data_IF_189240547216
#
_entry.id   IF_189240547216
#
_cell.length_a   1.000
_cell.length_b   1.000
_cell.length_c   1.000
_cell.angle_alpha   90.00
_cell.angle_beta   90.00
_cell.angle_gamma   90.00
#
_symmetry.space_group_name_H-M   'P 1'
#
loop_
_entity.id
_entity.type
_entity.pdbx_description
1 polymer ?
#
# COMPACT_ATOMS: atom_id res chain seq x y z
N UNK A 1 -18.38 14.80 1.37
CA UNK A 1 -18.53 15.89 0.81
C UNK A 1 -17.33 16.45 0.21
N UNK A 2 -17.61 16.92 -0.82
CA UNK A 2 -16.10 17.67 -1.39
C UNK A 2 -15.63 18.27 -0.76
N UNK A 3 -15.76 19.13 0.38
CA UNK A 3 -14.92 19.74 1.74
C UNK A 3 -14.13 18.59 2.51
N UNK A 4 -14.54 17.40 2.25
CA UNK A 4 -13.65 16.20 2.94
C UNK A 4 -12.60 15.59 1.82
N UNK A 5 -12.43 15.74 0.87
CA UNK A 5 -11.21 15.70 -0.25
C UNK A 5 -10.46 16.74 -0.12
N UNK A 6 -8.85 16.07 0.37
CA UNK A 6 -8.00 17.65 0.47
C UNK A 6 -6.87 17.11 -1.16
N UNK A 7 -6.56 17.32 -2.05
CA UNK A 7 -6.03 17.35 -3.26
C UNK A 7 -4.50 18.04 -2.87
N UNK A 8 -3.92 16.75 -3.25
CA UNK A 8 -1.98 16.54 -2.55
C UNK A 8 -0.93 16.43 -4.24
N UNK A 9 -0.06 16.73 -3.53
CA UNK A 9 0.94 16.08 -4.44
C UNK A 9 1.46 14.80 -4.13
N UNK A 10 0.43 14.02 -4.17
CA UNK A 10 0.44 12.35 -4.01
C UNK A 10 0.26 11.63 -2.37
N UNK A 11 0.01 10.12 -2.49
CA UNK A 11 -0.57 10.01 -1.27
C UNK A 11 0.74 9.28 -0.49
N UNK A 12 2.41 9.58 -1.42
CA UNK A 12 3.19 9.30 -0.43
C UNK A 12 3.19 10.55 0.50
N UNK A 13 2.89 11.66 -0.08
CA UNK A 13 3.32 13.10 0.79
C UNK A 13 2.21 13.57 2.13
N UNK A 14 1.24 12.96 1.48
CA UNK A 14 -0.10 12.37 2.53
C UNK A 14 0.22 11.98 3.40
N UNK A 15 0.82 10.47 3.22
CA UNK A 15 1.85 9.11 4.47
C UNK A 15 2.01 10.28 5.36
N UNK A 16 3.55 10.82 4.60
CA UNK A 16 4.12 11.32 5.19
C UNK A 16 3.72 12.82 6.22
N UNK A 17 2.76 13.55 5.76
CA UNK A 17 2.31 14.92 6.12
C UNK A 17 1.36 14.71 7.41
N UNK A 18 0.69 13.09 7.18
CA UNK A 18 -0.60 13.16 8.54
C UNK A 18 -0.14 13.37 9.81
N UNK A 19 1.62 12.75 10.15
CA UNK A 19 1.80 12.41 11.18
C UNK A 19 2.02 13.89 12.02
N UNK A 20 1.88 14.89 11.09
CA UNK A 20 1.69 16.09 12.11
C UNK A 20 0.40 16.75 12.68
N UNK A 21 -0.68 15.49 12.34
CA UNK A 21 -2.35 15.68 13.30
C UNK A 21 -2.33 14.94 14.67
N UNK A 22 -1.24 14.09 14.85
CA UNK A 22 -0.90 13.04 15.48
C UNK A 22 -0.08 13.64 16.56
N UNK A 23 -0.51 12.59 18.24
CA UNK A 23 0.63 13.02 19.22
C UNK A 23 1.51 11.46 18.70
N UNK A 24 2.93 12.04 19.23
CA UNK A 24 4.00 11.25 19.23
C UNK A 24 3.96 10.28 20.31
N UNK A 25 3.19 9.87 21.39
CA UNK A 25 2.74 8.94 21.93
C UNK A 25 1.81 8.21 21.54
N UNK A 26 1.07 8.88 20.38
CA UNK A 26 0.40 7.68 20.10
C UNK A 26 1.35 6.35 19.29
N UNK A 27 0.70 5.13 19.40
CA UNK A 27 1.11 3.69 18.97
C UNK A 27 0.96 3.37 17.75
N UNK A 28 1.32 2.89 17.01
CA UNK A 28 1.04 2.61 15.49
C UNK A 28 0.88 1.17 15.53
N UNK A 29 0.09 0.55 14.57
CA UNK A 29 0.01 -0.76 14.25
C UNK A 29 0.45 -0.82 12.20
N UNK A 30 1.32 -1.73 12.09
CA UNK A 30 1.87 -1.85 10.66
C UNK A 30 1.26 -3.49 10.41
N UNK A 31 0.91 -3.70 9.00
CA UNK A 31 1.41 -5.17 8.60
C UNK A 31 2.70 -5.31 7.59
N UNK A 32 3.18 -6.75 8.33
CA UNK A 32 4.40 -6.79 8.17
C UNK A 32 4.63 -8.17 7.17
N UNK A 33 4.91 -8.31 5.83
CA UNK A 33 5.78 -7.27 5.32
C UNK A 33 4.84 -5.96 4.92
N UNK A 34 5.08 -4.87 4.71
CA UNK A 34 4.37 -3.51 4.22
C UNK A 34 5.52 -2.73 3.28
N UNK A 35 4.31 -1.73 2.95
CA UNK A 35 5.58 -0.14 2.07
C UNK A 35 5.95 0.54 3.12
N UNK A 36 7.48 0.09 3.36
CA UNK A 36 8.49 0.74 4.22
C UNK A 36 7.75 2.49 4.95
N UNK A 37 7.44 3.27 4.11
CA UNK A 37 6.96 4.48 4.12
C UNK A 37 6.26 5.17 5.68
N UNK A 38 5.57 3.87 5.56
CA UNK A 38 4.72 3.84 7.25
C UNK A 38 5.59 3.79 8.74
N UNK A 39 6.48 2.89 8.28
CA UNK A 39 7.29 2.89 9.17
C UNK A 39 8.36 4.26 9.42
N UNK A 40 8.73 4.24 7.98
CA UNK A 40 10.09 5.48 8.06
C UNK A 40 9.16 6.98 8.34
N UNK A 41 8.18 6.94 8.17
CA UNK A 41 7.43 8.51 8.31
C UNK A 41 7.18 8.37 10.03
N UNK A 42 6.54 7.75 10.77
CA UNK A 42 6.84 7.34 11.92
C UNK A 42 7.73 7.81 12.95
N UNK A 43 9.12 7.13 12.12
CA UNK A 43 10.50 6.99 12.77
C UNK A 43 10.88 8.83 12.52
N UNK A 44 10.51 9.06 11.60
CA UNK A 44 10.67 10.77 11.63
C UNK A 44 10.01 11.47 12.37
N UNK A 45 8.69 11.17 12.32
CA UNK A 45 7.72 11.55 13.73
C UNK A 45 7.87 11.36 15.38
N UNK A 46 8.87 10.43 15.42
CA UNK A 46 9.32 10.27 17.03
C UNK A 46 8.78 9.11 17.41
N UNK A 47 7.82 8.25 17.08
CA UNK A 47 6.52 7.79 17.25
C UNK A 47 6.80 6.10 18.24
N UNK A 48 8.41 5.55 17.17
CA UNK A 48 8.81 4.25 17.65
C UNK A 48 9.54 3.73 18.07
N UNK A 49 10.16 4.59 19.38
CA UNK A 49 10.74 4.32 20.04
C UNK A 49 12.78 3.46 19.99
N UNK A 50 13.17 2.48 20.42
CA UNK A 50 14.30 2.51 19.77
C UNK A 50 14.35 0.99 18.84
N UNK A 51 15.30 1.40 17.74
CA UNK A 51 15.40 -0.01 16.90
C UNK A 51 16.41 -0.71 17.23
N UNK A 52 15.84 -2.08 17.26
CA UNK A 52 16.42 -3.64 17.57
C UNK A 52 17.00 -3.99 16.22
N UNK A 53 18.25 -4.25 15.76
CA UNK A 53 18.97 -4.45 14.57
C UNK A 53 18.82 -6.25 14.62
N UNK A 54 18.76 -7.06 15.42
CA UNK A 54 18.75 -8.46 15.45
C UNK A 54 17.42 -9.03 15.14
N UNK A 55 16.67 -8.42 15.38
CA UNK A 55 15.01 -8.07 14.83
C UNK A 55 14.72 -7.16 13.63
N UNK A 56 14.94 -6.69 13.02
CA UNK A 56 15.04 -5.55 12.40
C UNK A 56 13.78 -4.42 12.04
N UNK A 57 13.21 -4.36 13.93
CA UNK A 57 11.86 -3.88 14.26
C UNK A 57 12.04 -2.75 15.23
N UNK A 58 11.27 -1.80 15.60
CA UNK A 58 11.12 -0.62 16.44
C UNK A 58 10.24 -1.01 17.55
N UNK A 59 11.01 -0.84 18.38
CA UNK A 59 10.02 -1.07 20.10
C UNK A 59 8.65 -0.81 20.27
N UNK A 60 8.42 0.31 20.00
CA UNK A 60 6.83 1.21 20.20
C UNK A 60 6.21 0.75 18.79
N UNK A 61 6.48 -0.08 17.46
CA UNK A 61 5.22 -0.54 16.49
C UNK A 61 5.08 -1.72 17.11
N UNK A 62 3.66 -1.46 16.52
CA UNK A 62 2.93 -2.88 16.50
C UNK A 62 2.76 -3.44 15.42
N UNK A 63 3.78 -4.56 14.98
CA UNK A 63 3.86 -5.37 13.64
C UNK A 63 2.49 -6.54 13.40
N UNK A 64 2.20 -6.48 12.60
CA UNK A 64 0.95 -7.46 12.39
C UNK A 64 1.48 -8.28 11.22
N UNK A 65 1.93 -9.41 11.16
CA UNK A 65 2.17 -11.06 10.43
C UNK A 65 1.31 -10.59 8.82
N UNK A 66 1.17 -10.75 7.94
CA UNK A 66 0.63 -10.71 6.60
C UNK A 66 1.71 -12.09 5.95
N UNK A 67 1.28 -12.60 6.05
CA UNK A 67 2.19 -13.93 5.78
C UNK A 67 1.44 -15.11 5.06
N UNK A 68 2.12 -16.55 4.44
CA UNK A 68 1.62 -17.36 3.85
C UNK A 68 0.85 -18.34 4.79
N UNK A 69 0.98 -17.85 6.09
CA UNK A 69 0.51 -18.94 6.86
C UNK A 69 -0.83 -18.53 7.30
N UNK A 70 -1.13 -17.15 7.14
CA UNK A 70 -2.51 -16.26 7.65
C UNK A 70 -3.06 -15.79 6.14
N UNK A 71 -2.79 -16.45 5.50
CA UNK A 71 -3.23 -16.02 3.98
C UNK A 71 -3.15 -14.52 3.39
N UNK A 72 -2.17 -13.77 4.33
CA UNK A 72 -1.76 -12.95 4.37
C UNK A 72 -2.87 -11.76 4.64
N UNK A 73 -3.50 -12.32 5.84
CA UNK A 73 -4.66 -11.95 6.62
C UNK A 73 -4.52 -11.10 7.81
N UNK A 74 -4.13 -9.81 8.24
CA UNK A 74 -3.10 -9.71 9.58
C UNK A 74 -4.68 -10.25 10.73
N UNK A 75 -3.92 -10.45 12.08
CA UNK A 75 -5.11 -10.59 13.00
C UNK A 75 -4.71 -9.38 13.74
N UNK A 76 -6.13 -9.33 14.60
CA UNK A 76 -5.92 -8.08 15.39
C UNK A 76 -5.01 -8.08 16.37
N UNK A 77 -4.07 -6.79 16.55
CA UNK A 77 -2.87 -7.17 17.66
C UNK A 77 -4.03 -7.12 18.72
N UNK A 78 -2.50 -7.66 20.01
CA UNK A 78 -3.45 -7.79 21.00
C UNK A 78 -2.75 -6.68 21.88
N UNK A 79 -1.88 -5.85 21.60
CA UNK A 79 -1.68 -4.59 22.13
C UNK A 79 -2.65 -2.97 21.36
N UNK A 80 -3.70 -2.25 21.89
CA UNK A 80 -4.33 -1.55 21.33
C UNK A 80 -3.40 -0.76 20.69
N UNK A 81 -3.84 -0.11 19.80
CA UNK A 81 -2.68 0.97 18.80
C UNK A 81 -4.12 2.14 18.66
N UNK A 82 -2.95 3.10 18.72
CA UNK A 82 -4.03 4.34 18.11
C UNK A 82 -4.38 4.62 16.71
N UNK A 83 -3.36 4.33 16.04
CA UNK A 83 -3.16 4.50 14.38
C UNK A 83 -2.92 2.87 13.65
N UNK A 84 -3.85 2.86 13.13
CA UNK A 84 -4.06 1.20 12.31
C UNK A 84 -3.35 1.78 10.47
N UNK A 85 -2.26 1.01 10.11
CA UNK A 85 -2.07 1.23 8.92
C UNK A 85 -2.69 0.18 8.36
N UNK A 86 -3.57 0.50 7.66
CA UNK A 86 -4.08 -0.80 6.28
C UNK A 86 -3.79 -0.75 4.62
N UNK A 87 -2.99 -0.74 3.90
CA UNK A 87 -2.75 -0.77 3.00
C UNK A 87 -3.46 -2.44 1.78
N UNK A 88 -4.29 -2.04 1.00
CA UNK A 88 -5.16 -3.30 0.66
C UNK A 88 -5.30 -2.79 -1.02
N UNK A 89 -5.35 -3.51 -2.34
CA UNK A 89 -4.35 -4.30 -2.20
C UNK A 89 -3.04 -3.93 -1.86
N UNK A 90 -2.47 -4.90 -0.80
CA UNK A 90 -0.73 -4.65 -0.53
C UNK A 90 0.48 -4.43 -1.20
N UNK A 91 1.05 -3.55 -0.60
CA UNK A 91 2.76 -3.04 -1.10
C UNK A 91 3.00 -3.76 -0.05
N UNK A 92 4.47 -5.01 -0.28
CA UNK A 92 4.41 -5.58 -1.14
C UNK A 92 3.83 -6.72 -1.72
N UNK A 93 2.76 -7.40 -1.08
CA UNK A 93 2.79 -8.67 -1.56
C UNK A 93 1.58 -9.00 -2.54
N UNK A 94 0.88 -8.04 -2.84
CA UNK A 94 0.03 -8.12 -3.84
C UNK A 94 -1.33 -8.55 -3.70
N UNK A 95 -1.44 -8.80 -2.00
CA UNK A 95 -2.69 -9.50 -2.13
C UNK A 95 -3.42 -8.64 -1.21
N UNK A 96 -4.85 -8.74 -1.02
CA UNK A 96 -5.81 -8.33 -0.19
C UNK A 96 -6.88 -8.74 0.89
N UNK A 97 -7.48 -7.92 1.04
CA UNK A 97 -8.96 -8.99 2.18
C UNK A 97 -10.31 -8.06 1.46
N UNK A 98 -10.88 -9.06 1.94
CA UNK A 98 -12.71 -9.21 1.25
C UNK A 98 -12.90 -8.17 2.08
N UNK A 99 -13.95 -7.61 1.59
CA UNK A 99 -14.96 -6.66 2.42
C UNK A 99 -15.26 -7.04 3.44
N UNK A 100 -15.53 -8.35 3.98
CA UNK A 100 -16.25 -8.56 5.01
C UNK A 100 -15.21 -8.44 6.09
N UNK A 101 -13.85 -8.57 5.97
CA UNK A 101 -12.73 -8.55 6.55
C UNK A 101 -12.26 -7.14 6.70
N UNK A 102 -12.53 -6.25 5.85
CA UNK A 102 -11.92 -5.08 5.82
C UNK A 102 -13.48 -4.29 6.64
N UNK A 103 -14.49 -5.16 6.78
CA UNK A 103 -15.56 -3.88 7.62
C UNK A 103 -15.28 -4.46 9.48
N UNK A 104 -14.60 -6.11 9.55
CA UNK A 104 -13.86 -6.80 11.04
C UNK A 104 -13.13 -5.41 11.19
N UNK A 105 -12.13 -4.98 10.18
CA UNK A 105 -10.89 -4.01 11.10
C UNK A 105 -11.84 -2.79 11.45
N UNK A 106 -12.49 -2.34 10.43
CA UNK A 106 -13.42 -0.95 11.11
C UNK A 106 -14.13 -0.59 12.16
N UNK A 107 -15.07 -1.96 12.75
CA UNK A 107 -15.56 -2.31 13.35
C UNK A 107 -14.35 -2.74 14.62
N UNK A 108 -13.68 -3.63 14.79
CA UNK A 108 -12.63 -3.03 15.92
C UNK A 108 -11.66 -1.93 15.70
N UNK A 109 -11.88 -0.59 15.07
CA UNK A 109 -11.50 0.24 15.10
C UNK A 109 -11.72 1.25 16.16
N UNK A 110 -13.25 1.45 15.04
CA UNK A 110 -14.12 1.83 16.48
C UNK A 110 -14.55 1.61 18.03
N UNK A 111 -14.53 0.43 17.65
CA UNK A 111 -14.51 -0.03 19.12
C UNK A 111 -13.52 0.08 20.22
N UNK A 112 -12.12 0.48 20.12
CA UNK A 112 -10.92 0.95 20.57
C UNK A 112 -10.60 2.26 20.77
N UNK A 113 -11.33 2.87 19.86
CA UNK A 113 -10.95 4.48 19.10
C UNK A 113 -10.11 4.83 18.69
N UNK A 114 -9.32 3.87 17.75
CA UNK A 114 -7.93 3.98 17.05
C UNK A 114 -8.80 4.80 15.61
N UNK A 115 -7.95 5.32 14.97
CA UNK A 115 -7.77 5.45 13.55
C UNK A 115 -7.11 4.55 12.24
N UNK A 116 -7.77 4.15 11.51
CA UNK A 116 -7.13 3.80 10.40
C UNK A 116 -6.57 4.65 9.29
N UNK A 117 -5.47 4.17 9.08
CA UNK A 117 -4.70 5.31 8.04
C UNK A 117 -5.02 4.29 6.74
N UNK A 118 -5.93 4.44 5.71
CA UNK A 118 -6.19 3.52 4.57
C UNK A 118 -5.85 3.62 3.42
N UNK A 119 -4.60 3.12 2.96
CA UNK A 119 -4.04 3.56 1.36
C UNK A 119 -4.50 2.67 0.41
N UNK A 120 -5.46 3.09 -0.52
CA UNK A 120 -6.02 2.60 -1.89
C UNK A 120 -5.48 2.98 -2.78
N UNK A 121 -4.03 3.27 -2.93
CA UNK A 121 -3.11 3.40 -4.35
C UNK A 121 -3.09 2.33 -5.62
N UNK A 122 -3.51 1.38 -4.64
CA UNK A 122 -4.07 -0.08 -5.50
C UNK A 122 -5.11 -0.21 -6.26
N UNK A 123 -6.19 0.49 -5.47
CA UNK A 123 -7.85 0.17 -5.66
C UNK A 123 -8.51 0.50 -7.49
N UNK A 124 -7.65 0.50 -8.16
CA UNK A 124 -8.44 0.24 -9.79
C UNK A 124 -7.39 -0.91 -10.19
N UNK A 125 -6.93 -1.37 -9.74
CA UNK A 125 -6.19 -3.07 -10.12
C UNK A 125 -7.18 -4.08 -9.41
N UNK A 126 -8.20 -3.48 -8.45
CA UNK A 126 -9.21 -4.68 -8.28
C UNK A 126 -10.09 -5.18 -8.74
N UNK A 127 -10.25 -6.47 -9.22
CA UNK A 127 -10.83 -7.25 -10.14
C UNK A 127 -12.19 -8.66 -9.32
N UNK A 128 -11.67 -8.38 -8.18
CA UNK A 128 -12.67 -9.47 -7.28
C UNK A 128 -14.08 -8.21 -6.66
N UNK A 129 -15.49 -8.77 -7.02
CA UNK A 129 -16.37 -8.25 -6.54
C UNK A 129 -16.40 -8.38 -4.87
N UNK A 130 -15.73 -9.05 -4.44
CA UNK A 130 -15.96 -9.14 -2.45
C UNK A 130 -14.59 -8.25 -2.31
N UNK A 131 -13.79 -7.30 -2.77
CA UNK A 131 -13.04 -6.75 -2.51
C UNK A 131 -13.54 -5.52 -2.51
N UNK A 132 -13.19 -4.57 -1.21
CA UNK A 132 -14.05 -3.19 -1.26
C UNK A 132 -12.86 -2.40 -2.01
N UNK A 133 -12.87 -1.10 -2.68
CA UNK A 133 -12.48 -0.16 -3.61
C UNK A 133 -12.12 0.90 -2.81
N UNK A 134 -12.74 1.08 -1.81
CA UNK A 134 -12.90 2.27 -0.69
C UNK A 134 -13.41 1.18 0.78
N UNK A 135 -12.49 2.22 1.73
CA UNK A 135 -12.90 1.59 2.86
C UNK A 135 -13.95 2.25 3.52
N UNK A 136 -14.96 3.32 2.97
CA UNK A 136 -15.84 3.87 2.88
C UNK A 136 -17.49 2.77 2.67
N UNK A 137 -16.77 1.85 1.58
CA UNK A 137 -17.97 0.74 1.66
C UNK A 137 -18.24 0.28 2.40
N UNK A 138 -17.48 0.54 4.07
CA UNK A 138 -17.77 -0.19 5.49
C UNK A 138 -18.29 0.25 5.88
N UNK A 139 -19.78 0.11 6.97
CA UNK A 139 -20.21 0.94 7.73
C UNK A 139 -19.34 0.85 9.13
N UNK A 140 -19.95 2.23 9.20
CA UNK A 140 -18.81 2.78 10.48
C UNK A 140 -17.70 3.80 10.08
N UNK A 141 -17.11 3.27 9.05
CA UNK A 141 -15.36 4.00 8.61
C UNK A 141 -15.64 5.67 8.16
N UNK A 142 -16.81 5.89 8.28
CA UNK A 142 -16.52 7.30 8.49
C UNK A 142 -16.31 8.00 9.86
N UNK A 143 -16.43 7.07 11.01
CA UNK A 143 -16.08 7.70 12.37
C UNK A 143 -14.25 7.12 12.76
N UNK A 144 -13.88 6.60 11.83
CA UNK A 144 -12.31 5.82 11.96
C UNK A 144 -11.49 5.87 11.53
N UNK A 145 -12.00 6.35 10.06
CA UNK A 145 -10.63 6.32 8.97
C UNK A 145 -10.86 7.10 8.32
N UNK A 146 -9.49 7.46 7.51
CA UNK A 146 -8.63 8.50 6.54
C UNK A 146 -8.11 7.67 5.22
N UNK A 147 -8.42 7.82 4.40
CA UNK A 147 -8.44 7.18 3.21
C UNK A 147 -7.28 7.96 2.31
N UNK A 148 -5.98 7.21 2.25
CA UNK A 148 -5.19 7.90 0.68
C UNK A 148 -5.64 7.44 -0.67
N UNK A 149 -5.46 8.78 -1.52
CA UNK A 149 -6.00 8.35 -2.76
C UNK A 149 -4.54 8.73 -3.94
N UNK A 150 -4.18 7.97 -4.87
CA UNK A 150 -3.42 8.14 -5.92
C UNK A 150 -3.12 8.26 -7.35
N UNK A 151 -3.01 9.13 -8.10
CA UNK A 151 -3.06 8.97 -9.27
C UNK A 151 -1.27 8.26 -10.02
N UNK A 152 -0.55 8.28 -9.04
CA UNK A 152 1.01 7.31 -9.42
C UNK A 152 0.57 6.37 -10.38
N UNK A 153 -0.38 5.21 -10.29
CA UNK A 153 -0.51 3.74 -10.59
C UNK A 153 -1.25 3.57 -11.90
N UNK A 154 -2.55 4.03 -11.64
CA UNK A 154 -3.52 3.90 -12.26
C UNK A 154 -3.53 4.89 -13.41
N UNK A 155 -3.18 6.14 -13.40
CA UNK A 155 -3.12 6.90 -13.96
C UNK A 155 -1.71 7.55 -14.87
N UNK A 156 -0.35 7.24 -14.46
CA UNK A 156 0.91 7.05 -14.33
C UNK A 156 1.68 8.65 -14.36
N UNK A 157 1.06 9.00 -13.49
CA UNK A 157 1.41 10.37 -12.38
C UNK A 157 2.28 10.19 -11.60
N UNK A 158 3.08 9.12 -11.38
CA UNK A 158 4.52 9.23 -10.56
C UNK A 158 5.20 10.16 -10.45
N UNK A 159 5.34 10.64 -11.73
CA UNK A 159 6.47 11.84 -11.98
C UNK A 159 5.30 13.49 -11.95
N UNK A 160 4.46 13.23 -12.49
CA UNK A 160 3.82 14.56 -12.00
C UNK A 160 2.64 14.93 -11.12
N UNK A 161 2.95 14.10 -10.12
CA UNK A 161 2.16 14.21 -9.03
C UNK A 161 0.89 14.38 -8.63
N UNK A 162 0.00 13.33 -8.22
CA UNK A 162 -1.39 13.84 -7.92
C UNK A 162 -1.57 12.93 -7.16
N UNK A 163 -2.58 13.57 -5.67
CA UNK A 163 -3.50 12.29 -5.09
C UNK A 163 -4.39 13.28 -4.10
N UNK A 164 -4.98 12.88 -3.41
CA UNK A 164 -6.04 13.18 -2.43
C UNK A 164 -6.24 12.16 -1.37
N UNK A 165 -6.32 13.40 -0.18
CA UNK A 165 -6.94 12.34 1.38
C UNK A 165 -8.26 12.37 1.51
N UNK A 166 -9.12 12.22 1.84
CA UNK A 166 -10.27 11.92 2.40
C UNK A 166 -10.15 11.89 3.40
N UNK A 167 -10.70 12.79 4.55
CA UNK A 167 -10.83 12.95 6.07
C UNK A 167 -12.60 13.43 5.93
N UNK A 168 -13.04 12.53 7.05
CA UNK A 168 -14.63 12.81 7.47
C UNK A 168 -14.54 13.79 8.60
N UNK A 169 -15.54 14.64 8.04
CA UNK A 169 -15.64 15.46 9.34
C UNK A 169 -16.50 14.77 11.02
N UNK A 170 -16.70 13.41 10.50
CA UNK A 170 -17.47 12.68 11.59
C UNK A 170 -16.12 12.44 12.09
N UNK A 171 -14.93 12.45 11.43
CA UNK A 171 -13.97 11.45 12.18
C UNK A 171 -13.34 12.88 13.68
N UNK A 172 -13.18 11.73 14.80
CA UNK A 172 -12.99 12.72 15.88
C UNK A 172 -11.77 11.54 16.49
N UNK A 173 -10.84 12.06 17.28
CA UNK A 173 -9.99 11.72 18.34
C UNK A 173 -10.43 12.16 19.89
N UNK A 174 -11.12 11.58 20.86
CA UNK A 174 -11.93 12.25 21.77
C UNK A 174 -13.01 14.04 21.30
N UNK A 175 -12.74 14.91 21.88
CA UNK A 175 -13.99 15.59 21.47
C UNK A 175 -13.24 17.09 19.80
N UNK A 176 -11.88 16.27 19.27
CA UNK A 176 -11.04 16.66 17.97
C UNK A 176 -11.23 16.14 17.05
N UNK A 177 -12.15 17.07 16.18
CA UNK A 177 -12.72 16.95 14.75
C UNK A 177 -11.17 16.66 14.21
N UNK A 178 -10.52 15.57 13.56
CA UNK A 178 -9.63 15.10 12.66
C UNK A 178 -9.50 16.43 11.56
N UNK A 179 -10.70 16.34 10.88
CA UNK A 179 -10.44 16.90 9.21
C UNK A 179 -10.41 18.51 9.88
N UNK A 180 -10.61 18.72 10.78
CA UNK A 180 -10.11 20.50 11.26
C UNK A 180 -8.52 20.29 11.51
N UNK A 181 -8.02 19.57 12.21
CA UNK A 181 -6.84 19.74 11.70
C UNK A 181 -5.83 19.51 10.89
N UNK A 182 -6.33 18.47 9.80
CA UNK A 182 -5.97 18.07 8.74
C UNK A 182 -6.58 19.35 7.52
N UNK A 183 -7.07 20.50 7.75
CA UNK A 183 -7.57 21.12 6.83
C UNK A 183 -6.61 22.13 7.21
N UNK A 184 -6.23 22.62 8.73
CA UNK A 184 -5.45 23.43 9.30
C UNK A 184 -3.84 23.11 8.36
N UNK A 185 -3.28 21.95 8.68
CA UNK A 185 -2.05 21.59 8.62
C UNK A 185 -2.01 21.93 6.71
N UNK A 186 -3.23 21.34 6.13
CA UNK A 186 -2.58 21.55 4.65
C UNK A 186 -3.08 22.74 4.31
N UNK A 187 -3.66 23.95 4.72
CA UNK A 187 -3.87 25.19 4.38
C UNK A 187 -2.71 26.21 4.68
N UNK A 188 -1.98 25.58 5.74
CA UNK A 188 -0.83 26.24 6.16
C UNK A 188 0.37 25.45 5.46
N UNK A 189 0.76 25.04 5.33
CA UNK A 189 1.60 24.05 4.86
C UNK A 189 1.90 23.56 2.97
N UNK A 190 0.72 23.73 2.57
CA UNK A 190 0.72 23.52 0.95
C UNK A 190 -0.28 24.46 0.50
N UNK A 191 0.11 24.62 -0.73
CA UNK A 191 -0.52 25.53 -1.81
C UNK A 191 -0.81 25.21 -2.86
N UNK A 192 -1.23 24.09 -2.91
CA UNK A 192 -1.80 23.16 -4.29
C UNK A 192 -0.79 22.71 -4.71
N UNK A 193 -1.31 21.25 -5.58
CA UNK A 193 -0.88 20.59 -7.06
C UNK A 193 -0.79 22.03 -7.96
N UNK A 194 -0.06 21.61 -8.83
CA UNK A 194 0.29 22.08 -10.25
C UNK A 194 -1.11 22.32 -10.76
N UNK A 195 -2.21 23.25 -10.53
CA UNK A 195 -3.14 23.66 -11.96
C UNK A 195 -3.28 23.13 -12.76
N UNK A 196 -2.17 22.51 -13.60
CA UNK A 196 -2.48 21.60 -15.21
C UNK A 196 -2.55 20.56 -14.88
N UNK A 197 -1.79 19.83 -13.31
CA UNK A 197 -2.10 18.47 -13.13
C UNK A 197 -3.14 18.11 -12.80
N UNK A 198 -3.96 18.82 -11.32
CA UNK A 198 -5.14 19.39 -11.36
C UNK A 198 -6.00 18.52 -12.02
N UNK A 199 -5.92 19.92 -13.33
CA UNK A 199 -7.19 19.32 -14.89
C UNK A 199 -6.54 18.44 -15.64
N UNK A 200 -5.61 17.82 -15.46
CA UNK A 200 -4.98 16.38 -15.79
C UNK A 200 -6.03 15.27 -15.32
N UNK A 201 -5.83 15.48 -14.10
CA UNK A 201 -6.96 14.23 -13.03
C UNK A 201 -8.06 14.52 -13.29
N UNK A 202 -8.45 15.57 -13.35
CA UNK A 202 -10.02 15.99 -13.09
C UNK A 202 -10.27 15.02 -15.08
N UNK A 203 -9.45 15.42 -15.97
CA UNK A 203 -9.81 14.38 -17.30
C UNK A 203 -9.51 12.94 -17.02
N UNK A 204 -9.39 12.51 -16.15
CA UNK A 204 -9.57 10.80 -15.50
C UNK A 204 -10.64 10.39 -15.27
N UNK A 205 -11.06 11.34 -14.91
CA UNK A 205 -13.41 10.92 -14.39
C UNK A 205 -13.65 11.14 -15.66
N UNK A 206 -13.40 11.61 -17.19
CA UNK A 206 -13.91 11.85 -18.09
C UNK A 206 -14.52 10.19 -18.71
N UNK A 207 -15.20 10.15 -19.56
CA UNK A 207 -15.60 9.28 -20.00
C UNK A 207 -14.34 7.97 -21.22
N UNK A 208 -13.51 9.02 -22.07
CA UNK A 208 -12.10 8.62 -22.31
C UNK A 208 -11.10 8.53 -22.01
N UNK A 209 -11.09 9.31 -20.50
CA UNK A 209 -10.16 9.41 -19.59
C UNK A 209 -10.34 7.71 -18.72
N UNK A 210 -11.27 7.55 -18.45
CA UNK A 210 -11.86 6.10 -17.69
C UNK A 210 -11.92 4.73 -18.71
N UNK A 211 -11.38 5.34 -19.94
CA UNK A 211 -11.30 3.97 -20.85
C UNK A 211 -10.05 3.82 -21.05
N UNK A 212 -9.10 5.05 -21.19
CA UNK A 212 -7.73 4.83 -21.21
C UNK A 212 -6.97 4.22 -20.09
N UNK A 213 -7.50 4.75 -18.77
CA UNK A 213 -7.00 3.92 -17.53
C UNK A 213 -7.70 2.37 -17.20
N UNK A 214 -8.05 1.91 -17.89
CA UNK A 214 -9.06 0.94 -17.79
C UNK A 214 -8.18 -0.26 -18.78
N UNK A 215 -7.73 0.53 -19.76
CA UNK A 215 -6.84 -0.37 -20.78
C UNK A 215 -5.15 0.00 -20.55
N UNK A 216 -4.52 0.83 -19.68
CA UNK A 216 -3.47 0.95 -19.26
C UNK A 216 -3.61 -0.24 -17.80
N UNK A 217 -5.23 0.08 -16.65
CA UNK A 217 -4.31 -0.95 -15.96
C UNK A 217 -4.46 -2.57 -16.61
N UNK A 218 -5.58 -2.52 -17.39
CA UNK A 218 -5.24 -4.52 -18.05
C UNK A 218 -4.01 -4.26 -18.88
N UNK A 219 -3.18 -3.60 -19.31
CA UNK A 219 -1.97 -3.97 -19.39
C UNK A 219 -1.03 -4.29 -18.69
N UNK A 220 -0.95 -3.73 -17.24
CA UNK A 220 -0.15 -3.87 -16.32
C UNK A 220 -0.79 -5.80 -15.77
N UNK A 221 -2.00 -5.47 -15.55
CA UNK A 221 -2.82 -6.57 -15.39
C UNK A 221 -2.03 -7.84 -16.31
N UNK A 222 -2.14 -7.96 -17.15
CA UNK A 222 -1.67 -8.71 -18.47
C UNK A 222 0.27 -9.43 -18.06
N UNK A 223 0.77 -8.43 -17.97
CA UNK A 223 2.12 -8.49 -17.44
C UNK A 223 1.88 -9.39 -16.10
N UNK A 224 1.19 -8.57 -15.40
CA UNK A 224 1.11 -9.69 -13.69
C UNK A 224 1.08 -10.82 -13.92
N UNK A 225 -0.20 -11.64 -14.68
CA UNK A 225 -0.87 -12.44 -15.00
C UNK A 225 0.73 -13.80 -15.78
N UNK A 226 1.59 -12.84 -16.59
CA UNK A 226 2.62 -13.18 -17.23
C UNK A 226 3.67 -13.88 -16.41
N UNK A 227 3.99 -13.14 -15.76
CA UNK A 227 4.86 -12.83 -14.61
C UNK A 227 4.43 -14.37 -13.67
N UNK A 228 3.33 -14.25 -13.24
CA UNK A 228 2.66 -15.37 -11.84
C UNK A 228 2.53 -16.70 -12.37
N UNK A 229 2.02 -16.65 -14.12
CA UNK A 229 2.18 -17.86 -14.74
C UNK A 229 3.38 -18.53 -14.96
N UNK A 230 4.38 -17.50 -15.37
CA UNK A 230 5.56 -18.19 -15.68
C UNK A 230 6.31 -18.43 -14.46
N UNK A 231 6.86 -17.84 -13.73
CA UNK A 231 7.41 -18.12 -12.39
C UNK A 231 6.50 -19.18 -12.09
N UNK A 232 5.04 -19.93 -11.77
CA UNK A 232 4.60 -21.13 -11.29
C UNK A 232 5.26 -22.09 -12.46
N UNK A 233 5.07 -22.26 -13.74
CA UNK A 233 5.75 -22.67 -14.21
C UNK A 233 7.15 -23.04 -14.01
N UNK A 234 8.25 -22.17 -13.95
CA UNK A 234 9.56 -22.87 -12.94
C UNK A 234 9.88 -23.35 -12.06
N UNK A 235 8.00 -23.46 -11.59
CA UNK A 235 8.26 -24.10 -9.93
C UNK A 235 8.62 -23.27 -8.98
N UNK A 236 8.37 -22.16 -8.95
CA UNK A 236 8.06 -20.79 -8.15
C UNK A 236 6.80 -21.16 -7.58
N UNK A 237 6.95 -20.76 -5.87
CA UNK A 237 5.57 -20.44 -5.24
C UNK A 237 5.44 -18.60 -5.19
N UNK A 238 4.16 -18.64 -5.51
CA UNK A 238 3.84 -17.01 -6.04
C UNK A 238 2.80 -16.92 -5.32
N UNK A 239 2.58 -15.49 -5.05
CA UNK A 239 1.09 -14.68 -4.68
C UNK A 239 1.14 -13.50 -4.94
N UNK A 240 0.27 -12.58 -4.70
CA UNK A 240 -0.61 -11.79 -5.40
C UNK A 240 -0.55 -11.92 -7.06
N UNK A 241 -0.66 -10.38 -8.16
CA UNK A 241 -0.62 -10.35 -9.01
C UNK A 241 -2.19 -10.70 -9.84
N UNK A 242 -3.40 -10.66 -9.07
CA UNK A 242 -4.78 -10.45 -8.96
C UNK A 242 -5.46 -9.04 -9.01
N UNK A 243 -5.34 -8.59 -7.77
CA UNK A 243 -6.13 -7.21 -7.72
C UNK A 243 -4.98 -6.34 -7.69
N UNK A 244 -3.38 -6.11 -7.79
CA UNK A 244 -2.27 -5.42 -7.70
C UNK A 244 -1.24 -5.83 -8.90
N UNK A 245 -0.37 -4.99 -9.35
CA UNK A 245 0.77 -5.16 -10.10
C UNK A 245 1.80 -5.65 -9.80
N UNK A 246 1.71 -6.55 -8.60
CA UNK A 246 2.97 -7.18 -7.35
C UNK A 246 2.62 -8.45 -7.32
N UNK A 247 3.59 -9.06 -8.06
CA UNK A 247 4.33 -10.42 -7.54
C UNK A 247 4.89 -10.72 -6.59
N UNK A 248 4.67 -11.35 -5.51
CA UNK A 248 5.29 -11.93 -4.17
C UNK A 248 6.25 -13.35 -4.41
N UNK A 249 6.99 -13.40 -4.28
CA UNK A 249 7.68 -14.59 -4.86
C UNK A 249 8.58 -15.07 -3.29
N UNK A 250 8.18 -16.56 -3.57
CA UNK A 250 9.18 -17.12 -2.24
C UNK A 250 10.12 -17.55 -2.73
N UNK A 251 11.55 -16.98 -2.17
CA UNK A 251 12.50 -17.90 -2.78
C UNK A 251 12.91 -18.90 -2.21
N UNK A 252 13.39 -19.63 -3.12
CA UNK A 252 14.39 -21.24 -3.67
C UNK A 252 14.94 -21.34 -2.39
N UNK A 253 14.46 -22.75 -1.26
CA UNK A 253 14.94 -23.03 -0.08
C UNK A 253 15.01 -22.24 1.07
N UNK A 254 14.04 -21.27 0.70
CA UNK A 254 14.13 -20.20 1.72
C UNK A 254 16.05 -19.01 2.00
N UNK A 255 16.59 -19.33 0.72
CA UNK A 255 17.09 -18.44 0.23
C UNK A 255 17.30 -17.00 0.83
N UNK A 256 18.18 -16.38 1.40
CA UNK A 256 18.02 -14.95 2.46
C UNK A 256 17.82 -14.02 0.86
N UNK A 257 17.29 -12.94 1.38
CA UNK A 257 16.48 -12.26 0.03
C UNK A 257 17.26 -11.25 -0.71
N UNK A 258 18.58 -10.91 -0.24
CA UNK A 258 19.96 -10.29 -0.97
C UNK A 258 20.49 -11.11 -1.42
N UNK A 259 20.99 -12.18 -1.38
CA UNK A 259 21.54 -13.34 -1.58
C UNK A 259 20.35 -14.21 -3.21
N UNK A 260 18.81 -13.68 -3.07
CA UNK A 260 18.42 -13.92 -4.12
C UNK A 260 18.13 -12.98 -5.50
N UNK A 261 18.40 -11.67 -4.50
CA UNK A 261 18.26 -10.47 -5.44
C UNK A 261 19.86 -10.61 -6.68
N UNK A 262 21.04 -10.87 -5.61
CA UNK A 262 22.32 -11.10 -6.81
C UNK A 262 22.26 -11.91 -7.79
N UNK A 263 21.62 -13.11 -7.01
CA UNK A 263 21.29 -14.60 -7.99
C UNK A 263 20.57 -14.15 -9.62
N UNK A 264 19.48 -13.34 -9.02
CA UNK A 264 18.60 -12.76 -10.12
C UNK A 264 19.62 -11.65 -11.29
N UNK A 265 20.04 -10.98 -10.21
CA UNK A 265 20.44 -9.63 -11.16
C UNK A 265 22.25 -10.85 -12.04
N UNK A 266 22.71 -11.44 -11.40
CA UNK A 266 23.73 -12.13 -11.82
C UNK A 266 23.68 -13.25 -13.09
N UNK A 267 22.36 -14.15 -12.69
CA UNK A 267 22.34 -15.28 -13.70
C UNK A 267 21.29 -15.20 -14.75
N UNK A 268 19.87 -13.87 -14.36
CA UNK A 268 19.08 -13.76 -15.31
C UNK A 268 19.14 -12.36 -16.03
N UNK A 269 20.02 -11.11 -15.39
CA UNK A 269 19.96 -9.80 -15.61
C UNK A 269 18.66 -9.48 -15.29
N UNK A 270 17.66 -10.19 -14.26
CA UNK A 270 16.47 -9.04 -13.98
C UNK A 270 16.74 -9.16 -12.23
N UNK A 271 15.93 -7.73 -12.50
CA UNK A 271 16.02 -6.95 -10.81
C UNK A 271 14.72 -6.73 -10.26
N UNK A 272 14.78 -7.24 -8.93
CA UNK A 272 13.24 -6.87 -8.11
C UNK A 272 13.68 -6.09 -7.46
N UNK A 273 12.64 -6.37 -6.11
CA UNK A 273 13.52 -6.17 -4.34
C UNK A 273 13.03 -6.99 -3.61
N UNK A 274 14.31 -7.27 -2.73
CA UNK A 274 14.31 -7.74 -1.75
C UNK A 274 13.12 -8.11 -0.78
N UNK A 275 12.75 -8.88 -0.50
CA UNK A 275 11.45 -8.63 0.68
C UNK A 275 11.62 -8.22 2.16
N UNK A 276 12.95 -8.20 2.61
CA UNK A 276 13.42 -7.47 3.84
C UNK A 276 13.11 -6.10 3.73
N UNK A 277 13.19 -5.49 2.83
CA UNK A 277 13.19 -4.41 2.32
C UNK A 277 12.04 -4.20 2.65
N UNK A 278 11.14 -4.69 3.26
CA UNK A 278 9.40 -4.73 3.27
C UNK A 278 9.27 -4.94 5.08
N UNK A 279 10.09 -5.33 5.40
CA UNK A 279 9.98 -5.71 6.80
C UNK A 279 10.37 -7.14 7.44
N UNK A 280 10.47 -7.12 8.27
CA UNK A 280 11.23 -8.97 9.45
C UNK A 280 10.66 -10.35 8.96
N UNK A 281 9.27 -10.15 8.34
CA UNK A 281 8.02 -11.36 7.59
C UNK A 281 8.35 -11.17 5.93
N UNK A 282 9.46 -10.00 5.17
CA UNK A 282 9.78 -9.83 3.98
C UNK A 282 11.08 -11.08 4.01
N UNK A 283 11.74 -11.29 5.02
CA UNK A 283 12.82 -12.12 4.30
C UNK A 283 12.07 -13.67 3.98
N UNK A 284 12.99 -13.78 3.18
CA UNK A 284 12.60 -15.34 2.47
C UNK A 284 11.79 -15.65 1.21
N UNK A 285 11.72 -14.25 0.80
CA UNK A 285 10.69 -13.62 -0.24
C UNK A 285 11.63 -12.36 -1.07
N UNK A 286 10.62 -12.05 -2.35
CA UNK A 286 11.21 -11.13 -3.22
C UNK A 286 9.69 -10.63 -4.19
N UNK A 287 9.93 -9.38 -4.48
CA UNK A 287 8.94 -8.93 -5.50
C UNK A 287 9.04 -8.44 -6.62
N UNK A 288 8.75 -8.85 -7.68
CA UNK A 288 8.52 -8.21 -9.00
C UNK A 288 7.23 -7.66 -8.88
N UNK A 289 7.51 -6.89 -10.14
CA UNK A 289 6.45 -5.54 -10.41
C UNK A 289 6.13 -6.18 -11.85
N UNK A 290 4.55 -5.38 -12.77
CA UNK A 290 4.10 -5.37 -13.73
C UNK A 290 4.51 -4.28 -14.48
N UNK A 291 5.45 -3.12 -13.96
CA UNK A 291 5.15 -2.06 -14.65
C UNK A 291 6.19 -1.96 -15.75
N UNK A 292 6.87 -2.86 -16.58
CA UNK A 292 7.36 -2.88 -16.78
C UNK A 292 7.15 -2.94 -18.59
N UNK A 293 7.63 -3.36 -19.33
CA UNK A 293 7.09 -3.18 -21.19
C UNK A 293 6.70 -4.82 -21.16
N UNK A 294 5.55 -4.82 -22.11
CA UNK A 294 5.42 -6.27 -22.60
C UNK A 294 6.60 -7.74 -22.77
N UNK A 295 7.52 -6.80 -23.42
CA UNK A 295 8.73 -7.23 -23.82
C UNK A 295 9.55 -7.68 -22.95
N UNK A 296 10.12 -6.83 -22.65
CA UNK A 296 11.06 -7.46 -21.46
C UNK A 296 10.38 -7.66 -20.13
N UNK A 297 9.12 -7.94 -20.18
CA UNK A 297 8.14 -8.66 -19.15
C UNK A 297 8.28 -10.12 -19.67
N UNK A 298 8.64 -10.60 -20.53
CA UNK A 298 8.16 -11.52 -21.52
C UNK A 298 10.17 -12.55 -21.59
N UNK A 299 10.72 -11.55 -21.73
CA UNK A 299 12.33 -11.69 -21.72
C UNK A 299 12.79 -12.10 -20.33
N UNK A 300 11.88 -11.18 -19.26
CA UNK A 300 12.84 -11.71 -17.76
C UNK A 300 11.98 -13.09 -17.65
N UNK A 301 11.04 -13.56 -17.49
CA UNK A 301 10.67 -14.64 -17.42
C UNK A 301 11.19 -15.83 -18.08
N UNK A 302 11.54 -15.62 -19.57
CA UNK A 302 12.13 -17.22 -19.94
C UNK A 302 13.77 -16.83 -19.67
N UNK A 303 14.14 -16.00 -19.15
CA UNK A 303 15.81 -15.69 -18.58
C UNK A 303 15.65 -16.67 -16.92
N UNK A 304 14.69 -16.15 -16.50
CA UNK A 304 14.17 -16.97 -14.79
C UNK A 304 14.04 -18.32 -15.09
N UNK A 305 13.16 -18.84 -16.07
CA UNK A 305 12.83 -20.08 -16.56
C UNK A 305 13.82 -21.17 -17.12
N UNK A 306 15.30 -20.63 -17.55
CA UNK A 306 15.98 -21.10 -17.85
C UNK A 306 17.14 -21.44 -16.30
N UNK A 307 17.42 -20.48 -15.41
CA UNK A 307 18.13 -20.74 -14.53
C UNK A 307 17.75 -22.49 -13.66
#
# INVERSE_FOLDING_TARGET
SADEIFVSDGAKCDSGNIQEIFSVDNKIAVCDPVYPVYVDTNVMAGRTGTYNPTTETWSDVIYMPCTAENDFVPDFPKEEPDIIYLCFPNNPTGTTITKAQLQEWVDYANKIGAVIIYDAAYEAYISEDDVAHSIYECEGARTCAIELRSFSKNAGFTGTRLGFTVVPKDLKAGDVALHSLWARRHGTKYNGAPYIIQRAGEACYSEAGKAQLKEQVAFYMNNAKIIKEGLKDAGYTVFGGVNAPYIWLQTPDKMPSWDFFDFLLNKANVVGTPGSGFGPSGEGYFRLTAFGSYENTLEAIERIKAL
#
